data_IF_546895719351
#
_entry.id   IF_546895719351
#
_cell.length_a   1.000
_cell.length_b   1.000
_cell.length_c   1.000
_cell.angle_alpha   90.00
_cell.angle_beta   90.00
_cell.angle_gamma   90.00
#
_symmetry.space_group_name_H-M   'P 1'
#
loop_
_entity.id
_entity.type
_entity.pdbx_description
1 polymer ?
#
# COMPACT_ATOMS: atom_id res chain seq x y z
N UNK A 1 21.44 -3.57 29.77
CA UNK A 1 20.26 -3.66 30.48
C UNK A 1 19.76 -2.76 31.68
N UNK A 2 20.77 -2.53 32.67
CA UNK A 2 20.60 -2.31 33.35
C UNK A 2 19.99 -0.44 33.27
N UNK A 3 21.00 0.28 32.79
CA UNK A 3 20.82 1.66 32.66
C UNK A 3 19.91 1.76 31.97
N UNK A 4 19.39 1.23 30.92
CA UNK A 4 17.72 1.33 30.23
C UNK A 4 16.69 1.57 30.89
N UNK A 5 16.45 0.24 31.93
CA UNK A 5 15.22 0.29 32.56
C UNK A 5 15.17 1.04 34.06
N UNK A 6 16.86 1.41 34.59
CA UNK A 6 16.78 2.79 35.55
C UNK A 6 15.97 3.97 34.92
N UNK A 7 16.34 4.20 33.46
CA UNK A 7 16.12 5.65 32.80
C UNK A 7 14.52 5.47 32.99
N UNK A 8 13.92 4.28 32.46
CA UNK A 8 12.61 3.87 32.57
C UNK A 8 11.60 4.06 34.24
N UNK A 9 12.62 3.65 34.86
CA UNK A 9 11.81 3.72 36.41
C UNK A 9 11.81 4.90 36.76
N UNK A 10 12.60 6.03 36.34
CA UNK A 10 12.51 7.77 36.71
C UNK A 10 11.91 8.18 35.62
N UNK A 11 11.54 7.60 34.14
CA UNK A 11 9.92 8.14 34.03
C UNK A 11 8.89 7.94 34.18
N UNK A 12 8.53 7.08 35.02
CA UNK A 12 7.29 6.51 35.76
C UNK A 12 6.85 7.29 36.89
N UNK A 13 7.41 8.30 37.33
CA UNK A 13 7.54 9.54 37.90
C UNK A 13 6.58 10.89 36.77
N UNK A 14 6.56 10.41 36.05
CA UNK A 14 5.66 11.34 35.04
C UNK A 14 4.34 11.52 34.18
N UNK A 15 3.82 12.46 33.61
CA UNK A 15 2.66 11.94 32.95
C UNK A 15 2.40 10.37 31.86
N UNK A 16 1.71 9.45 32.63
CA UNK A 16 1.82 8.67 31.78
C UNK A 16 0.98 8.94 30.41
N UNK A 17 1.25 8.31 29.22
CA UNK A 17 0.18 8.14 28.42
C UNK A 17 -0.74 7.64 28.21
N UNK A 18 -1.48 8.00 27.50
CA UNK A 18 -3.22 7.24 27.36
C UNK A 18 -3.43 5.59 27.50
N UNK A 19 -4.04 4.94 28.09
CA UNK A 19 -4.46 3.64 27.61
C UNK A 19 -4.68 3.16 26.21
N UNK A 20 -4.24 2.09 26.06
CA UNK A 20 -4.67 1.92 24.14
C UNK A 20 -6.67 1.66 24.15
N UNK A 21 -6.90 1.03 25.18
CA UNK A 21 -8.21 1.18 24.99
C UNK A 21 -9.12 2.64 25.70
N UNK A 22 -8.90 3.52 25.74
CA UNK A 22 -9.32 4.91 25.37
C UNK A 22 -8.86 5.43 24.44
N UNK A 23 -10.22 5.86 23.90
CA UNK A 23 -10.30 7.30 22.91
C UNK A 23 -9.54 8.65 23.37
N UNK A 24 -8.70 9.52 22.37
CA UNK A 24 -7.95 10.40 22.36
C UNK A 24 -9.33 11.18 22.04
N UNK A 25 -9.63 12.84 22.66
CA UNK A 25 -10.41 13.95 21.98
C UNK A 25 -10.54 13.85 20.44
N UNK A 26 -9.59 14.03 20.02
CA UNK A 26 -8.92 13.94 18.19
C UNK A 26 -10.21 12.15 17.93
N UNK A 27 -9.72 11.32 18.16
CA UNK A 27 -10.34 9.78 17.77
C UNK A 27 -11.94 10.17 17.65
N UNK A 28 -12.29 10.51 18.85
CA UNK A 28 -13.83 11.29 19.50
C UNK A 28 -14.80 11.74 18.65
N UNK A 29 -13.66 13.06 18.10
CA UNK A 29 -14.33 13.27 16.50
C UNK A 29 -14.59 13.33 15.68
N UNK A 30 -13.15 12.66 15.21
CA UNK A 30 -12.27 11.72 13.93
C UNK A 30 -14.24 10.83 13.28
N UNK A 31 -14.34 9.55 14.22
CA UNK A 31 -15.54 9.02 14.68
C UNK A 31 -16.71 9.94 14.56
N UNK A 32 -16.91 10.81 15.49
CA UNK A 32 -18.01 11.14 15.15
C UNK A 32 -18.33 12.13 13.86
N UNK A 33 -17.22 13.10 13.08
CA UNK A 33 -17.48 13.19 11.70
C UNK A 33 -18.19 12.30 10.79
N UNK A 34 -16.95 10.62 11.12
CA UNK A 34 -17.46 9.97 10.11
C UNK A 34 -18.88 9.28 10.15
N UNK A 35 -19.10 8.85 11.62
CA UNK A 35 -20.52 8.85 11.65
C UNK A 35 -21.65 9.65 11.43
N UNK A 36 -21.41 11.32 11.38
CA UNK A 36 -22.30 11.88 10.50
C UNK A 36 -22.01 11.82 9.08
N UNK A 37 -20.87 11.77 8.47
CA UNK A 37 -20.97 11.57 6.81
C UNK A 37 -21.86 10.56 6.62
N UNK A 38 -21.80 9.49 7.13
CA UNK A 38 -22.73 8.43 6.85
C UNK A 38 -23.78 8.31 7.07
N UNK A 39 -24.60 8.81 7.88
CA UNK A 39 -25.96 9.34 8.40
C UNK A 39 -25.98 10.56 7.28
N UNK A 40 -25.55 11.64 7.35
CA UNK A 40 -25.75 12.48 6.13
C UNK A 40 -25.73 11.75 4.90
N UNK A 41 -24.92 10.83 3.93
CA UNK A 41 -25.02 10.12 2.66
C UNK A 41 -26.39 9.14 2.83
N UNK A 42 -26.46 8.50 4.34
CA UNK A 42 -27.72 7.50 4.17
C UNK A 42 -29.02 8.33 3.87
N UNK A 43 -29.11 9.10 4.47
CA UNK A 43 -30.33 10.04 4.92
C UNK A 43 -30.51 11.14 3.33
N UNK A 44 -29.39 11.41 2.93
CA UNK A 44 -29.25 11.94 1.15
C UNK A 44 -30.08 10.87 0.34
N UNK A 45 -29.30 9.95 0.22
CA UNK A 45 -29.69 8.81 -0.77
C UNK A 45 -31.08 8.57 -0.48
N UNK A 46 -32.05 8.24 0.60
CA UNK A 46 -33.57 8.24 0.90
C UNK A 46 -34.08 9.36 1.10
N UNK A 47 -33.75 10.55 1.37
CA UNK A 47 -35.08 11.37 1.66
C UNK A 47 -34.39 12.44 0.08
N UNK A 48 -33.95 12.44 -0.42
CA UNK A 48 -33.02 13.67 -1.21
C UNK A 48 -32.40 13.26 -2.50
N UNK A 49 -32.71 12.17 -3.12
CA UNK A 49 -31.54 11.32 -3.86
C UNK A 49 -31.53 12.21 -5.20
N UNK A 50 -32.31 12.83 -5.92
CA UNK A 50 -32.80 13.63 -7.25
C UNK A 50 -31.49 14.43 -7.01
N UNK A 51 -31.73 15.63 -5.67
CA UNK A 51 -30.57 16.64 -5.18
C UNK A 51 -29.05 16.25 -4.92
N UNK A 52 -29.52 15.19 -3.90
CA UNK A 52 -28.01 14.73 -3.10
C UNK A 52 -27.33 14.21 -4.28
N UNK A 53 -27.82 12.88 -4.85
CA UNK A 53 -27.12 11.59 -5.53
C UNK A 53 -26.93 12.16 -6.70
N UNK A 54 -28.11 12.65 -7.64
CA UNK A 54 -27.89 12.92 -8.93
C UNK A 54 -27.56 14.03 -9.59
N UNK A 55 -28.05 14.62 -8.62
CA UNK A 55 -27.32 16.17 -9.25
C UNK A 55 -26.30 16.88 -8.32
N UNK A 56 -25.57 15.98 -7.35
CA UNK A 56 -24.82 16.24 -6.59
C UNK A 56 -23.29 15.41 -6.47
N UNK A 57 -23.52 13.83 -6.10
CA UNK A 57 -22.10 13.73 -5.60
C UNK A 57 -22.07 12.54 -6.81
N UNK A 58 -23.32 12.19 -7.50
CA UNK A 58 -22.87 11.31 -9.00
C UNK A 58 -22.05 12.51 -10.03
N UNK A 59 -22.04 13.34 -10.67
CA UNK A 59 -21.13 13.68 -11.30
C UNK A 59 -19.95 14.32 -11.07
N UNK A 60 -19.29 14.10 -9.50
CA UNK A 60 -18.62 14.54 -8.56
C UNK A 60 -17.88 12.89 -8.71
N UNK A 61 -18.00 12.02 -7.60
CA UNK A 61 -17.72 10.73 -7.69
C UNK A 61 -18.02 10.01 -8.83
N UNK A 62 -19.30 9.83 -9.27
CA UNK A 62 -19.48 8.60 -10.25
C UNK A 62 -19.20 8.47 -11.47
N UNK A 63 -19.83 9.32 -11.89
CA UNK A 63 -20.04 9.65 -13.29
C UNK A 63 -18.17 9.68 -14.37
N UNK A 64 -17.05 10.36 -13.83
CA UNK A 64 -16.12 9.90 -13.76
C UNK A 64 -15.55 8.67 -13.35
N UNK A 65 -15.63 7.70 -12.69
CA UNK A 65 -15.61 6.46 -12.80
C UNK A 65 -16.31 5.36 -13.89
N UNK A 66 -17.43 6.05 -14.13
CA UNK A 66 -18.25 5.46 -14.98
C UNK A 66 -17.44 5.26 -16.48
N UNK A 67 -16.95 6.94 -16.40
CA UNK A 67 -16.19 7.51 -18.04
C UNK A 67 -14.87 6.49 -17.64
N UNK A 68 -14.15 6.39 -16.82
CA UNK A 68 -12.69 5.66 -16.24
C UNK A 68 -13.09 4.38 -16.95
N UNK A 69 -14.40 3.86 -16.81
CA UNK A 69 -14.40 2.58 -16.94
C UNK A 69 -15.05 2.19 -18.51
N UNK A 70 -15.20 3.54 -19.31
CA UNK A 70 -15.72 3.35 -20.73
C UNK A 70 -14.69 3.43 -21.81
N UNK A 71 -15.02 3.03 -23.22
CA UNK A 71 -14.30 3.04 -24.11
C UNK A 71 -13.11 4.08 -24.03
N UNK A 72 -12.66 4.82 -23.53
CA UNK A 72 -11.41 6.01 -23.52
C UNK A 72 -10.05 5.86 -22.48
N UNK A 73 -11.05 4.89 -21.48
CA UNK A 73 -9.53 4.27 -20.16
C UNK A 73 -8.93 5.80 -19.74
N UNK A 74 -9.52 7.17 -19.83
CA UNK A 74 -8.49 8.17 -19.34
C UNK A 74 -9.35 9.65 -19.02
N UNK A 75 -10.31 9.41 -18.36
CA UNK A 75 -10.55 10.17 -17.19
C UNK A 75 -10.09 11.06 -16.30
N UNK A 76 -10.00 12.40 -16.55
CA UNK A 76 -8.68 13.00 -15.45
C UNK A 76 -9.80 13.46 -14.04
N UNK A 77 -9.05 13.76 -13.03
CA UNK A 77 -8.97 14.03 -11.62
C UNK A 77 -9.49 15.60 -11.61
N UNK A 78 -10.89 16.04 -11.07
CA UNK A 78 -11.15 17.12 -10.51
C UNK A 78 -10.92 17.17 -9.64
N UNK A 79 -10.13 18.82 -8.84
CA UNK A 79 -10.07 19.37 -7.67
C UNK A 79 -10.67 18.98 -6.76
N UNK A 80 -12.03 19.22 -7.01
CA UNK A 80 -12.84 18.48 -5.58
C UNK A 80 -13.20 16.92 -5.53
N UNK A 81 -12.91 16.22 -6.69
CA UNK A 81 -12.70 14.61 -6.44
C UNK A 81 -10.92 14.55 -5.55
N UNK A 82 -10.46 15.07 -5.76
CA UNK A 82 -9.17 14.76 -5.28
C UNK A 82 -8.82 14.80 -3.39
N UNK A 83 -9.86 16.23 -3.72
CA UNK A 83 -9.83 16.85 -2.43
C UNK A 83 -10.92 15.85 -1.60
N UNK A 84 -12.18 15.48 -1.96
CA UNK A 84 -12.50 14.60 -1.41
C UNK A 84 -12.06 12.84 -1.14
N UNK A 85 -11.36 12.58 -2.24
CA UNK A 85 -10.17 11.45 -1.47
C UNK A 85 -9.09 11.33 -0.61
N UNK A 86 -8.58 12.73 -0.29
CA UNK A 86 -7.54 13.09 0.13
C UNK A 86 -7.88 12.76 1.78
N UNK A 87 -9.49 13.71 2.02
CA UNK A 87 -9.73 13.87 3.17
C UNK A 87 -10.41 12.36 3.71
N UNK A 88 -11.04 11.82 3.15
CA UNK A 88 -11.80 10.56 3.19
C UNK A 88 -10.22 9.37 3.81
N UNK A 89 -9.45 9.29 2.86
CA UNK A 89 -8.31 8.72 3.61
C UNK A 89 -7.58 9.32 4.82
N UNK A 90 -7.11 10.59 4.80
CA UNK A 90 -6.78 10.89 6.09
C UNK A 90 -7.52 11.10 7.51
N UNK A 91 -9.27 10.79 7.09
CA UNK A 91 -10.33 10.89 8.62
C UNK A 91 -10.04 8.85 8.46
N UNK A 92 -9.73 8.25 7.39
CA UNK A 92 -10.10 5.96 7.51
C UNK A 92 -8.33 6.74 8.40
N UNK A 93 -7.16 7.14 8.25
CA UNK A 93 -5.92 6.75 8.84
C UNK A 93 -6.73 7.05 10.80
N UNK A 94 -6.93 7.66 10.71
CA UNK A 94 -7.23 8.76 12.36
C UNK A 94 -8.32 7.35 12.86
N UNK A 95 -9.41 7.23 11.96
CA UNK A 95 -10.68 5.94 12.65
C UNK A 95 -10.21 5.06 12.48
N UNK A 96 -9.19 4.21 11.31
CA UNK A 96 -8.54 2.90 11.30
C UNK A 96 -7.76 2.45 12.22
N UNK A 97 -7.03 3.02 12.80
CA UNK A 97 -6.00 3.18 13.82
C UNK A 97 -6.43 2.91 15.59
N UNK A 98 -7.48 3.62 15.58
CA UNK A 98 -7.89 3.63 16.89
C UNK A 98 -8.81 2.21 17.19
N UNK A 99 -9.75 1.83 15.54
CA UNK A 99 -10.37 0.49 15.57
C UNK A 99 -9.11 -0.63 15.44
N UNK A 100 -7.92 -0.78 14.59
CA UNK A 100 -7.14 -1.09 15.07
C UNK A 100 -6.24 -1.58 16.50
N UNK A 101 -5.93 -0.39 17.21
CA UNK A 101 -5.92 -0.34 18.52
C UNK A 101 -6.41 -1.29 19.47
N UNK A 102 -7.73 -1.10 19.48
CA UNK A 102 -8.55 -1.76 20.28
C UNK A 102 -9.01 -3.21 20.28
N UNK A 103 -8.78 -3.41 18.86
CA UNK A 103 -8.89 -4.88 18.17
C UNK A 103 -7.18 -5.94 18.47
N UNK A 104 -6.12 -4.90 18.97
CA UNK A 104 -5.38 -4.96 19.49
C UNK A 104 -4.49 -5.94 17.57
N UNK A 105 -4.83 -5.51 17.04
CA UNK A 105 -4.20 -5.81 15.45
C UNK A 105 -3.02 -5.97 15.79
N UNK A 106 -1.91 -7.13 15.29
CA UNK A 106 -0.71 -6.87 14.79
C UNK A 106 -0.47 -5.53 14.19
N UNK A 107 0.92 -4.81 14.40
CA UNK A 107 1.26 -3.70 14.18
C UNK A 107 2.82 -3.55 14.21
N UNK A 108 3.49 -4.96 13.67
CA UNK A 108 5.27 -4.67 13.80
C UNK A 108 5.44 -5.24 12.10
N UNK A 109 6.65 -4.66 11.93
CA UNK A 109 7.12 -4.82 10.36
C UNK A 109 6.75 -6.06 10.16
N UNK A 110 6.60 -6.99 10.63
CA UNK A 110 6.10 -8.15 9.57
C UNK A 110 4.82 -7.58 9.34
N UNK A 111 3.54 -6.88 9.96
CA UNK A 111 2.72 -6.89 9.50
C UNK A 111 2.45 -5.53 8.59
N UNK A 112 3.71 -5.02 8.12
CA UNK A 112 3.70 -3.81 7.09
C UNK A 112 4.33 -4.67 5.90
N UNK A 113 5.23 -5.45 5.91
CA UNK A 113 5.50 -6.93 4.50
C UNK A 113 4.34 -7.15 4.24
N UNK A 114 3.23 -7.72 5.07
CA UNK A 114 2.16 -8.41 4.93
C UNK A 114 1.14 -7.69 3.63
N UNK A 115 0.95 -6.31 4.34
CA UNK A 115 0.30 -4.92 4.03
C UNK A 115 0.90 -4.73 2.41
N UNK A 116 2.12 -4.39 2.53
CA UNK A 116 2.88 -4.15 0.98
C UNK A 116 2.53 -5.08 0.34
N UNK A 117 2.38 -6.11 0.19
CA UNK A 117 2.03 -7.16 -0.84
C UNK A 117 0.58 -7.09 -1.49
N UNK A 118 -0.17 -6.90 -0.50
CA UNK A 118 -2.09 -6.34 -0.89
C UNK A 118 -1.33 -4.77 -1.76
N UNK A 119 -1.04 -3.95 -1.34
CA UNK A 119 -0.41 -2.45 -2.40
C UNK A 119 -0.47 -2.82 -3.74
N UNK A 120 0.55 -4.00 -3.72
CA UNK A 120 1.58 -4.47 -5.08
C UNK A 120 0.07 -5.01 -5.81
N UNK A 121 -0.73 -6.06 -5.07
CA UNK A 121 -1.79 -6.87 -5.44
C UNK A 121 -3.09 -5.66 -6.34
N UNK A 122 -2.82 -4.46 -5.80
CA UNK A 122 -4.17 -3.63 -6.29
C UNK A 122 -3.11 -3.07 -8.04
N UNK A 123 -2.28 -2.66 -8.29
CA UNK A 123 -2.23 -1.92 -9.37
C UNK A 123 -2.04 -3.29 -10.28
N UNK A 124 -1.23 -4.64 -9.75
CA UNK A 124 -1.41 -5.94 -10.86
C UNK A 124 -2.73 -5.92 -11.49
N UNK A 125 -3.96 -5.98 -10.87
CA UNK A 125 -4.98 -5.68 -10.92
C UNK A 125 -5.27 -4.96 -12.08
N UNK A 126 -5.24 -3.25 -11.38
CA UNK A 126 -5.44 -2.71 -12.25
C UNK A 126 -4.99 -2.61 -13.60
N UNK A 127 -3.66 -3.08 -14.14
CA UNK A 127 -2.55 -2.43 -15.35
C UNK A 127 -3.62 -3.69 -16.19
N UNK A 128 -4.35 -5.42 -16.10
CA UNK A 128 -5.05 -6.29 -16.15
C UNK A 128 -6.43 -5.99 -16.73
N UNK A 129 -6.90 -4.79 -15.65
CA UNK A 129 -8.17 -3.53 -16.08
C UNK A 129 -7.55 -2.66 -17.38
N UNK A 130 -6.71 -2.03 -17.22
CA UNK A 130 -6.11 -1.28 -18.43
C UNK A 130 -5.98 -2.09 -20.01
N UNK A 131 -5.71 -3.50 -19.46
CA UNK A 131 -5.30 -4.06 -20.70
C UNK A 131 -6.67 -4.84 -21.49
N UNK A 132 -7.76 -4.29 -20.80
CA UNK A 132 -8.84 -5.06 -21.24
C UNK A 132 -9.39 -6.22 -21.22
N UNK A 133 -8.67 -6.85 -20.06
CA UNK A 133 -8.75 -8.44 -19.71
C UNK A 133 -10.09 -8.66 -19.26
N UNK A 134 -10.72 -7.62 -18.13
CA UNK A 134 -12.06 -7.80 -17.67
C UNK A 134 -13.19 -7.85 -18.62
N UNK A 135 -14.34 -8.85 -18.26
CA UNK A 135 -15.56 -8.20 -19.08
C UNK A 135 -16.18 -6.83 -18.98
N UNK A 136 -16.92 -6.39 -19.55
CA UNK A 136 -17.33 -5.31 -19.31
C UNK A 136 -18.58 -4.86 -18.32
N UNK A 137 -19.16 -6.56 -17.31
CA UNK A 137 -19.36 -6.25 -16.53
C UNK A 137 -19.14 -6.21 -15.03
N UNK A 138 -18.27 -5.91 -15.33
CA UNK A 138 -17.21 -6.57 -13.79
C UNK A 138 -15.96 -5.27 -13.64
N UNK A 139 -15.57 -5.11 -15.02
CA UNK A 139 -14.80 -3.69 -15.12
C UNK A 139 -14.51 -2.33 -14.16
N UNK A 140 -15.73 -2.35 -13.86
CA UNK A 140 -16.12 -0.93 -13.33
C UNK A 140 -15.85 -1.37 -11.53
N UNK A 141 -15.53 -2.51 -10.94
CA UNK A 141 -15.02 -3.44 -9.98
C UNK A 141 -14.06 -2.77 -9.53
N UNK A 142 -12.63 -2.97 -10.90
CA UNK A 142 -11.26 -2.76 -10.84
C UNK A 142 -10.27 -1.50 -10.81
N UNK A 143 -11.45 -0.34 -11.16
CA UNK A 143 -11.28 1.15 -11.10
C UNK A 143 -11.29 2.20 -9.84
N UNK A 144 -10.67 2.44 -9.38
CA UNK A 144 -10.56 3.58 -8.41
C UNK A 144 -11.87 4.54 -8.21
N UNK A 145 -12.09 4.68 -7.30
CA UNK A 145 -11.57 4.15 -5.62
C UNK A 145 -12.03 2.62 -5.13
N UNK A 146 -13.28 1.73 -6.57
CA UNK A 146 -13.55 0.41 -5.80
C UNK A 146 -12.81 -0.54 -6.09
N UNK A 147 -11.65 -1.04 -6.22
CA UNK A 147 -10.56 -1.45 -6.26
C UNK A 147 -10.04 -1.74 -5.32
N UNK A 148 -9.95 -0.27 -4.64
CA UNK A 148 -9.24 -0.62 -2.95
C UNK A 148 -10.40 -1.26 -1.97
N UNK A 149 -12.01 -0.80 -2.09
CA UNK A 149 -12.75 -1.05 -1.36
C UNK A 149 -12.64 -2.80 -1.09
N UNK A 150 -13.21 -3.41 -2.64
CA UNK A 150 -13.18 -5.22 -2.75
C UNK A 150 -11.92 -5.10 -2.08
N UNK A 151 -10.47 -4.95 -2.73
CA UNK A 151 -9.80 -5.86 -1.77
C UNK A 151 -9.15 -5.12 -0.67
N UNK A 152 -9.66 -4.56 0.01
CA UNK A 152 -9.88 -4.35 1.66
C UNK A 152 -11.07 -5.43 1.71
N UNK A 153 -12.47 -5.25 1.30
CA UNK A 153 -13.15 -6.40 2.02
C UNK A 153 -12.08 -8.27 1.87
N UNK A 154 -11.36 -8.30 0.88
CA UNK A 154 -11.05 -9.42 0.79
C UNK A 154 -9.71 -9.62 1.78
N UNK A 155 -8.97 -8.37 2.09
CA UNK A 155 -8.19 -8.56 3.08
C UNK A 155 -8.92 -8.53 4.62
N UNK A 156 -9.54 -7.94 5.10
CA UNK A 156 -10.84 -8.02 5.94
C UNK A 156 -11.12 -9.97 6.19
N UNK A 157 -11.18 -10.36 5.12
CA UNK A 157 -11.87 -11.61 4.98
C UNK A 157 -11.02 -12.91 5.18
N UNK A 158 -9.52 -12.28 4.70
CA UNK A 158 -8.23 -13.30 4.80
C UNK A 158 -7.84 -12.90 6.01
N UNK A 159 -8.13 -11.70 6.72
CA UNK A 159 -7.61 -11.79 8.43
C UNK A 159 -8.66 -12.26 9.06
N UNK A 160 -10.14 -12.23 8.93
CA UNK A 160 -11.02 -12.78 10.03
C UNK A 160 -10.66 -14.15 9.69
N UNK A 161 -10.70 -15.04 8.82
CA UNK A 161 -10.28 -16.59 8.59
C UNK A 161 -9.69 -16.88 9.40
N UNK A 162 -8.06 -16.50 8.95
CA UNK A 162 -6.78 -16.43 9.40
C UNK A 162 -6.81 -16.66 10.46
N UNK A 163 -7.46 -15.64 11.83
CA UNK A 163 -7.28 -15.14 13.63
C UNK A 163 -8.63 -16.90 13.78
N UNK A 164 -9.46 -16.43 13.18
CA UNK A 164 -11.01 -17.51 13.58
C UNK A 164 -10.49 -18.96 13.90
N UNK A 165 -9.87 -19.23 12.64
CA UNK A 165 -9.22 -20.89 12.36
C UNK A 165 -7.92 -21.33 13.38
N UNK A 166 -6.99 -20.44 13.36
CA UNK A 166 -5.90 -20.36 13.80
C UNK A 166 -5.14 -19.84 15.03
N UNK A 167 -5.67 -18.85 15.55
CA UNK A 167 -5.09 -17.55 16.74
C UNK A 167 -4.90 -18.56 17.42
N UNK A 168 -5.71 -19.74 17.96
CA UNK A 168 -5.78 -20.67 18.80
C UNK A 168 -4.22 -21.45 19.13
N UNK A 169 -3.80 -21.38 17.94
CA UNK A 169 -2.52 -22.14 17.65
C UNK A 169 -0.92 -20.79 17.74
N UNK A 170 -1.77 -19.28 18.36
CA UNK A 170 -0.46 -18.35 17.74
C UNK A 170 0.74 -18.57 19.03
N UNK A 171 1.83 -18.43 19.24
CA UNK A 171 2.52 -18.19 20.11
C UNK A 171 3.14 -19.96 20.52
N UNK A 172 2.14 -21.15 20.25
CA UNK A 172 2.19 -22.45 20.44
C UNK A 172 3.35 -22.63 19.40
N UNK A 173 5.10 -23.10 19.87
CA UNK A 173 5.86 -23.51 18.83
C UNK A 173 6.22 -24.74 18.88
N UNK A 174 5.27 -25.91 19.67
CA UNK A 174 5.44 -27.20 19.41
C UNK A 174 5.41 -27.66 17.46
N UNK A 175 6.29 -28.74 17.34
CA UNK A 175 6.23 -28.59 15.37
C UNK A 175 4.67 -29.07 15.22
N UNK A 176 3.85 -29.75 15.92
CA UNK A 176 2.38 -30.86 15.72
C UNK A 176 1.61 -29.40 15.53
N UNK A 177 0.93 -28.46 16.34
CA UNK A 177 0.61 -27.17 16.35
C UNK A 177 0.67 -26.07 14.90
N UNK A 178 2.37 -26.05 15.02
CA UNK A 178 2.57 -25.08 13.59
C UNK A 178 1.94 -25.93 12.39
N UNK A 179 2.29 -27.27 11.95
CA UNK A 179 1.51 -27.94 11.52
C UNK A 179 0.30 -28.07 11.18
N UNK A 180 -0.33 -28.33 12.57
CA UNK A 180 -1.91 -27.96 12.13
C UNK A 180 -1.92 -26.66 11.62
N UNK A 181 -1.79 -25.39 12.26
CA UNK A 181 -2.07 -23.98 11.53
C UNK A 181 -1.92 -24.04 9.92
N UNK A 182 -0.49 -25.06 10.06
CA UNK A 182 -0.08 -24.37 8.10
C UNK A 182 -1.31 -24.87 7.23
N UNK A 183 -1.59 -26.24 7.83
CA UNK A 183 -2.83 -27.22 6.89
C UNK A 183 -3.69 -26.50 6.98
N UNK A 184 -4.29 -26.35 7.79
CA UNK A 184 -5.66 -25.06 7.93
C UNK A 184 -5.70 -23.70 7.27
N UNK A 185 -4.50 -22.93 7.54
CA UNK A 185 -4.32 -22.08 6.84
C UNK A 185 -4.51 -22.36 5.20
N UNK A 186 -3.60 -23.46 4.86
CA UNK A 186 -3.06 -23.64 3.51
C UNK A 186 -5.00 -24.00 2.69
N UNK A 187 -5.24 -25.08 3.53
CA UNK A 187 -6.52 -25.15 2.87
C UNK A 187 -7.34 -24.39 3.08
N UNK A 188 -7.72 -23.83 3.84
CA UNK A 188 -8.62 -22.34 3.75
C UNK A 188 -8.44 -21.40 2.81
N UNK A 189 -7.18 -20.93 2.62
CA UNK A 189 -6.69 -19.86 1.90
C UNK A 189 -6.51 -20.58 0.28
N UNK A 190 -6.24 -21.52 0.31
CA UNK A 190 -6.40 -22.19 -0.98
C UNK A 190 -7.71 -21.85 -1.66
N UNK A 191 -9.04 -22.60 -0.82
CA UNK A 191 -10.22 -22.42 -1.27
C UNK A 191 -10.75 -21.22 -1.27
N UNK A 192 -10.36 -19.92 -0.77
CA UNK A 192 -10.21 -18.39 -1.11
C UNK A 192 -9.52 -18.15 -2.43
N UNK A 193 -8.14 -18.66 -2.67
CA UNK A 193 -7.71 -18.49 -3.71
C UNK A 193 -8.11 -19.12 -5.31
N UNK A 194 -8.81 -20.03 -4.96
CA UNK A 194 -9.68 -20.87 -6.12
C UNK A 194 -10.52 -19.76 -6.31
N UNK A 195 -11.24 -19.35 -5.41
CA UNK A 195 -12.89 -18.55 -5.52
C UNK A 195 -12.41 -17.29 -5.90
N UNK A 196 -11.06 -16.78 -5.53
CA UNK A 196 -10.67 -15.44 -6.29
C UNK A 196 -10.25 -15.02 -7.42
N UNK A 197 -9.81 -16.52 -8.02
CA UNK A 197 -9.31 -16.69 -9.17
C UNK A 197 -10.79 -16.74 -10.31
N UNK A 198 -11.83 -17.77 -9.48
CA UNK A 198 -13.12 -18.23 -10.10
C UNK A 198 -13.95 -17.22 -10.49
N UNK A 199 -14.20 -16.17 -9.22
CA UNK A 199 -14.88 -15.00 -9.74
C UNK A 199 -14.34 -13.98 -10.39
N UNK A 200 -12.78 -13.18 -10.14
CA UNK A 200 -12.41 -12.20 -11.15
C UNK A 200 -11.97 -12.44 -12.36
N UNK A 201 -10.95 -13.93 -12.63
CA UNK A 201 -10.18 -14.09 -13.93
C UNK A 201 -10.96 -14.85 -14.85
N UNK A 202 -11.52 -15.97 -14.56
CA UNK A 202 -11.93 -16.86 -15.17
C UNK A 202 -13.11 -16.51 -16.02
N UNK A 203 -14.11 -15.22 -15.65
CA UNK A 203 -15.30 -14.83 -16.67
C UNK A 203 -14.42 -14.19 -18.15
N UNK A 204 -13.46 -13.86 -18.09
CA UNK A 204 -12.86 -12.87 -19.09
C UNK A 204 -12.26 -14.41 -20.09
N UNK A 205 -11.55 -15.47 -19.63
CA UNK A 205 -11.41 -16.31 -20.25
C UNK A 205 -12.37 -16.81 -21.54
N UNK A 206 -13.77 -16.77 -21.04
CA UNK A 206 -14.80 -16.50 -22.19
C UNK A 206 -14.98 -15.42 -23.22
N UNK A 207 -14.29 -14.57 -23.26
CA UNK A 207 -14.69 -13.75 -23.82
C UNK A 207 -13.69 -13.28 -25.18
N UNK A 208 -12.58 -14.12 -24.39
CA UNK A 208 -11.37 -13.48 -25.15
C UNK A 208 -10.68 -15.38 -26.08
N UNK A 209 -11.38 -15.39 -26.75
CA UNK A 209 -11.41 -16.43 -27.39
C UNK A 209 -10.09 -17.37 -28.02
N UNK A 210 -9.17 -16.56 -28.61
CA UNK A 210 -7.64 -16.53 -28.23
C UNK A 210 -6.99 -16.68 -27.49
N UNK A 211 -7.54 -16.89 -26.63
CA UNK A 211 -6.22 -16.85 -25.18
C UNK A 211 -5.51 -18.35 -24.92
N UNK A 212 -3.90 -17.85 -25.06
CA UNK A 212 -3.80 -19.48 -24.22
C UNK A 212 -3.38 -19.82 -23.26
N UNK A 213 -3.92 -21.29 -22.66
CA UNK A 213 -3.49 -21.47 -21.84
C UNK A 213 -2.50 -22.01 -20.66
N UNK A 214 -1.25 -22.37 -21.06
CA UNK A 214 -0.10 -22.14 -21.05
C UNK A 214 0.45 -21.09 -19.26
N UNK A 215 0.29 -19.92 -19.51
CA UNK A 215 0.73 -19.16 -18.79
C UNK A 215 -0.29 -19.26 -17.44
N UNK A 216 -1.39 -19.38 -17.75
CA UNK A 216 -2.64 -19.24 -16.83
C UNK A 216 -2.17 -20.40 -15.96
N UNK A 217 -2.17 -21.78 -16.29
CA UNK A 217 -2.39 -22.94 -15.67
C UNK A 217 -0.65 -22.78 -14.70
N UNK A 218 0.17 -22.48 -15.42
CA UNK A 218 1.57 -22.52 -14.71
C UNK A 218 1.32 -21.07 -13.75
N UNK A 219 0.57 -20.10 -13.76
CA UNK A 219 -0.01 -18.78 -12.82
C UNK A 219 -0.34 -19.42 -11.32
N UNK A 220 -1.70 -20.42 -11.92
CA UNK A 220 -2.26 -21.10 -11.16
C UNK A 220 -1.37 -21.96 -10.14
N UNK A 221 -0.67 -22.57 -10.66
CA UNK A 221 0.33 -24.33 -9.71
C UNK A 221 1.36 -22.90 -8.82
N UNK A 222 1.73 -22.15 -9.94
CA UNK A 222 2.72 -21.04 -8.88
C UNK A 222 2.28 -20.11 -8.27
N UNK A 223 0.85 -19.37 -8.17
CA UNK A 223 0.08 -19.23 -6.62
C UNK A 223 0.21 -20.00 -5.50
N UNK A 224 -0.41 -21.03 -5.74
CA UNK A 224 -0.45 -22.62 -4.78
C UNK A 224 1.08 -22.46 -4.28
N UNK A 225 2.17 -22.61 -5.07
CA UNK A 225 3.37 -23.37 -4.55
C UNK A 225 3.71 -22.38 -3.50
N UNK A 226 3.39 -20.66 -4.17
CA UNK A 226 4.07 -19.68 -3.50
C UNK A 226 2.97 -19.46 -2.36
N UNK A 227 2.13 -19.43 -2.08
CA UNK A 227 1.03 -19.62 -1.00
C UNK A 227 1.33 -20.92 0.51
N UNK A 228 1.61 -22.13 -0.28
CA UNK A 228 2.58 -22.95 0.11
C UNK A 228 3.79 -22.53 1.01
N UNK A 229 5.07 -22.02 0.25
CA UNK A 229 6.15 -21.80 0.43
C UNK A 229 6.03 -19.81 1.76
N UNK A 230 5.35 -19.40 1.55
CA UNK A 230 5.16 -18.23 2.75
C UNK A 230 4.02 -18.36 3.42
N UNK A 231 3.27 -19.44 3.71
CA UNK A 231 2.90 -20.33 4.80
C UNK A 231 4.03 -21.28 5.64
N UNK A 232 5.77 -21.37 4.94
CA UNK A 232 6.18 -22.42 5.52
C UNK A 232 7.28 -21.06 6.00
N UNK A 233 7.56 -20.20 5.54
CA UNK A 233 8.64 -19.60 5.62
C UNK A 233 7.83 -18.52 6.90
N UNK A 234 6.81 -18.18 6.95
CA UNK A 234 6.14 -17.71 8.30
C UNK A 234 5.57 -18.34 8.88
N UNK A 235 5.85 -19.52 9.50
CA UNK A 235 5.47 -20.50 10.43
C UNK A 235 5.32 -19.96 11.84
N UNK A 236 6.19 -18.78 12.20
CA UNK A 236 6.75 -18.24 13.51
C UNK A 236 5.55 -17.06 13.38
N UNK A 237 4.96 -16.16 12.32
CA UNK A 237 4.18 -15.44 12.82
C UNK A 237 2.66 -15.26 12.94
N UNK A 238 2.33 -13.85 13.45
CA UNK A 238 0.88 -14.80 13.78
C UNK A 238 -0.09 -14.74 12.85
N UNK A 239 -1.07 -15.71 13.35
CA UNK A 239 -2.10 -15.79 12.43
C UNK A 239 -2.62 -14.91 11.36
N UNK A 240 -2.75 -13.92 11.82
CA UNK A 240 -3.44 -13.00 11.12
C UNK A 240 -2.34 -12.49 9.69
N UNK A 241 -1.17 -12.15 10.31
CA UNK A 241 -0.07 -11.58 9.61
C UNK A 241 0.53 -12.61 8.62
N UNK A 242 0.40 -13.70 8.94
CA UNK A 242 0.73 -14.98 8.29
C UNK A 242 -0.26 -15.19 6.83
N UNK A 243 -1.59 -15.30 7.26
CA UNK A 243 -2.43 -14.99 6.34
C UNK A 243 -2.51 -13.92 5.15
N UNK A 244 -2.55 -12.98 6.21
CA UNK A 244 -2.62 -11.70 5.02
C UNK A 244 -1.34 -11.93 3.70
N UNK A 245 -0.18 -12.10 4.51
CA UNK A 245 0.97 -12.11 3.35
C UNK A 245 1.06 -13.28 2.46
N UNK A 246 0.40 -14.31 2.83
CA UNK A 246 0.51 -15.60 2.16
C UNK A 246 -0.55 -15.69 0.97
N UNK A 247 -1.47 -15.44 1.42
CA UNK A 247 -2.73 -14.71 -0.01
C UNK A 247 -2.68 -13.80 -0.16
N UNK A 248 -1.63 -12.62 0.13
CA UNK A 248 -1.73 -11.47 -0.99
C UNK A 248 -0.62 -11.36 -2.09
N UNK A 249 0.43 -12.30 -1.45
CA UNK A 249 1.59 -13.00 -2.55
C UNK A 249 1.31 -13.72 -3.40
N UNK A 250 0.46 -14.76 -3.31
CA UNK A 250 -0.21 -15.68 -3.67
C UNK A 250 -0.84 -15.36 -5.14
N UNK A 251 -1.87 -14.02 -4.61
CA UNK A 251 -2.54 -13.44 -5.38
C UNK A 251 -2.09 -12.66 -6.51
N UNK A 252 -0.89 -11.82 -6.29
CA UNK A 252 -0.13 -11.20 -6.53
C UNK A 252 0.55 -11.87 -8.17
N UNK A 253 1.19 -13.19 -7.74
CA UNK A 253 1.62 -14.17 -8.54
C UNK A 253 0.46 -14.32 -9.48
N UNK A 254 -0.76 -14.22 -9.05
CA UNK A 254 -1.57 -15.12 -10.18
C UNK A 254 -1.89 -13.91 -11.31
N UNK A 255 -1.53 -12.29 -10.76
CA UNK A 255 -1.76 -11.70 -11.41
C UNK A 255 -0.40 -11.02 -13.12
N UNK A 256 0.31 -11.46 -11.79
CA UNK A 256 1.80 -11.64 -12.94
C UNK A 256 1.76 -12.84 -14.04
N UNK A 257 1.18 -13.45 -14.14
CA UNK A 257 1.30 -14.98 -14.30
C UNK A 257 -0.08 -14.16 -15.61
N UNK A 258 -0.97 -13.07 -15.41
CA UNK A 258 -1.65 -12.97 -16.84
C UNK A 258 -1.19 -12.22 -17.11
N UNK A 259 -0.07 -11.10 -16.62
CA UNK A 259 0.47 -10.26 -17.90
C UNK A 259 1.30 -10.90 -18.64
N UNK A 260 2.57 -12.11 -17.89
CA UNK A 260 3.15 -13.00 -19.13
C UNK A 260 2.06 -13.47 -20.22
N UNK A 261 0.63 -14.29 -19.78
CA UNK A 261 -0.19 -14.51 -20.85
C UNK A 261 -0.77 -13.89 -21.71
N UNK A 262 -0.93 -12.25 -21.20
CA UNK A 262 -0.90 -11.20 -22.36
C UNK A 262 0.18 -10.72 -23.50
N UNK A 263 1.36 -10.89 -22.92
CA UNK A 263 2.66 -10.77 -23.77
C UNK A 263 2.74 -11.76 -24.26
N UNK A 264 2.31 -13.40 -24.13
CA UNK A 264 2.47 -14.44 -25.05
C UNK A 264 1.52 -14.40 -26.31
N UNK A 265 0.46 -14.16 -25.35
CA UNK A 265 -0.77 -14.01 -26.86
C UNK A 265 -1.78 -12.78 -26.31
N UNK A 266 -1.65 -11.76 -26.54
CA UNK A 266 -2.36 -10.86 -26.71
C UNK A 266 -3.71 -10.47 -26.99
N UNK A 267 -4.77 -10.15 -26.31
CA UNK A 267 -6.04 -10.05 -26.76
C UNK A 267 -6.32 -8.68 -27.39
N UNK A 268 -7.60 -9.11 -28.36
CA UNK A 268 -7.92 -7.72 -28.56
C UNK A 268 -8.25 -6.32 -27.95
N UNK A 269 -7.68 -5.04 -27.99
CA UNK A 269 -8.04 -3.72 -26.97
C UNK A 269 -9.32 -3.08 -27.37
N UNK A 270 -10.00 -2.48 -26.81
CA UNK A 270 -11.19 -1.68 -27.29
C UNK A 270 -10.40 -0.93 -27.88
N UNK A 271 -9.29 -0.20 -27.61
CA UNK A 271 -8.67 0.83 -27.78
C UNK A 271 -7.86 1.08 -28.87
N UNK A 272 -8.11 -0.13 -29.65
CA UNK A 272 -7.93 -0.43 -31.31
C UNK A 272 -5.97 -0.25 -31.73
N UNK A 273 -5.78 0.02 -30.09
CA UNK A 273 -4.22 -0.02 -29.83
C UNK A 273 -3.47 -1.68 -30.45
N UNK A 274 -2.32 -1.64 -31.13
CA UNK A 274 -1.49 -2.65 -31.42
C UNK A 274 -0.16 -2.52 -30.91
N UNK A 275 0.17 -3.77 -29.87
CA UNK A 275 1.20 -4.02 -29.16
C UNK A 275 2.38 -4.03 -30.65
N UNK A 276 3.07 -2.86 -30.41
CA UNK A 276 4.48 -2.65 -31.57
C UNK A 276 5.40 -3.73 -31.28
N UNK A 277 5.97 -3.14 -29.83
CA UNK A 277 6.90 -3.09 -29.04
C UNK A 277 6.90 -3.12 -27.75
N UNK A 278 7.38 -4.69 -27.11
CA UNK A 278 7.55 -4.49 -25.60
C UNK A 278 8.90 -4.17 -24.65
N UNK A 279 8.93 -3.05 -24.55
CA UNK A 279 10.65 -2.54 -23.83
C UNK A 279 10.20 -2.98 -22.50
N UNK A 280 11.28 -3.59 -22.07
CA UNK A 280 11.08 -4.77 -20.86
C UNK A 280 12.09 -3.53 -20.10
N UNK A 281 13.17 -2.75 -20.45
CA UNK A 281 14.27 -1.98 -19.96
C UNK A 281 13.62 -1.26 -18.69
N UNK A 282 12.53 -0.30 -19.06
CA UNK A 282 12.18 0.65 -18.00
C UNK A 282 11.40 -0.03 -16.98
N UNK A 283 11.11 -1.72 -16.62
CA UNK A 283 11.44 -2.12 -15.69
C UNK A 283 12.42 -1.75 -14.79
N UNK A 284 13.96 -2.51 -15.50
CA UNK A 284 14.56 -2.41 -14.79
C UNK A 284 15.20 -0.83 -14.57
N UNK A 285 14.78 0.05 -14.95
CA UNK A 285 15.52 1.53 -14.26
C UNK A 285 14.27 1.57 -13.43
N UNK A 286 12.99 1.94 -13.25
CA UNK A 286 11.92 1.88 -12.17
C UNK A 286 12.33 1.39 -11.24
N UNK A 287 12.17 0.15 -11.59
CA UNK A 287 12.07 -0.80 -10.07
C UNK A 287 13.32 -1.08 -9.30
N UNK A 288 14.88 -0.83 -10.12
CA UNK A 288 15.98 -1.15 -10.28
C UNK A 288 16.70 0.23 -9.48
N UNK A 289 16.76 1.38 -9.78
CA UNK A 289 17.53 2.59 -8.96
C UNK A 289 16.91 2.62 -7.69
N UNK A 290 15.23 2.63 -7.43
CA UNK A 290 14.93 2.89 -6.19
C UNK A 290 15.25 1.35 -5.14
N UNK A 291 15.46 0.40 -5.86
CA UNK A 291 15.76 -0.51 -5.03
C UNK A 291 17.38 -0.41 -4.35
N UNK A 292 18.28 0.09 -5.35
CA UNK A 292 19.87 0.29 -5.38
C UNK A 292 19.59 1.58 -3.92
N UNK A 293 18.99 2.42 -4.39
CA UNK A 293 19.11 3.78 -3.21
C UNK A 293 18.29 2.51 -1.84
N UNK A 294 17.51 1.87 -1.45
CA UNK A 294 16.57 0.94 -0.56
C UNK A 294 17.43 0.30 -0.20
N UNK A 295 18.51 -0.52 -0.61
CA UNK A 295 19.98 -1.15 -0.49
C UNK A 295 20.88 -0.56 0.18
N UNK A 296 21.46 1.14 -0.42
CA UNK A 296 22.33 1.72 0.58
C UNK A 296 21.74 2.06 1.46
N UNK A 297 20.35 2.39 1.38
CA UNK A 297 19.94 2.76 2.89
C UNK A 297 19.89 1.45 4.15
N UNK A 298 19.57 0.33 3.88
CA UNK A 298 19.16 -0.67 4.38
C UNK A 298 21.11 -1.20 4.98
N UNK A 299 21.37 -0.74 4.01
CA UNK A 299 22.61 -0.96 4.32
C UNK A 299 23.84 -0.33 5.68
N UNK A 300 23.20 0.63 5.60
CA UNK A 300 23.73 2.11 6.68
C UNK A 300 23.02 1.97 7.67
N UNK A 301 21.47 1.32 7.89
CA UNK A 301 21.06 1.09 9.60
C UNK A 301 21.09 -0.08 10.36
N UNK A 302 21.06 -1.45 8.92
CA UNK A 302 21.08 -2.66 9.40
C UNK A 302 21.76 -3.00 10.67
N UNK A 303 23.15 -2.72 11.39
CA UNK A 303 23.24 -2.95 12.16
C UNK A 303 23.06 -1.92 13.43
N UNK A 304 22.37 -1.25 13.67
CA UNK A 304 21.76 -0.21 14.75
C UNK A 304 20.03 -0.35 14.76
N UNK A 305 19.80 -1.14 13.83
CA UNK A 305 17.94 -1.77 13.65
C UNK A 305 18.44 -3.20 14.38
N UNK A 306 19.48 -3.96 14.36
CA UNK A 306 19.87 -5.35 14.90
C UNK A 306 20.17 -5.17 16.43
N UNK A 307 21.06 -4.20 16.86
CA UNK A 307 21.06 -3.83 18.45
C UNK A 307 19.91 -2.98 18.79
N UNK A 308 18.96 -2.21 18.30
CA UNK A 308 17.18 -2.54 18.75
C UNK A 308 17.07 -3.41 19.00
N UNK A 309 16.56 -4.07 18.10
CA UNK A 309 16.20 -5.11 18.46
C UNK A 309 16.17 -6.36 19.55
N UNK A 310 18.17 -6.54 19.76
CA UNK A 310 18.56 -7.50 21.07
C UNK A 310 18.38 -6.26 22.21
N UNK A 311 18.01 -5.30 22.17
CA UNK A 311 17.50 -4.87 23.37
C UNK A 311 16.39 -4.38 23.50
N UNK A 312 15.49 -4.98 22.97
CA UNK A 312 13.78 -5.27 23.05
C UNK A 312 12.81 -3.95 22.62
N UNK A 313 13.83 -3.25 22.12
CA UNK A 313 12.80 -1.54 21.78
C UNK A 313 12.57 -2.05 20.15
N UNK A 314 11.52 -1.18 19.69
CA UNK A 314 11.35 -0.91 18.33
C UNK A 314 12.50 0.60 17.92
N UNK A 315 12.48 0.72 16.86
CA UNK A 315 12.98 2.37 16.39
C UNK A 315 11.95 3.33 16.45
N UNK A 316 11.98 4.51 17.20
CA UNK A 316 11.13 5.57 16.93
C UNK A 316 9.87 5.09 17.54
N UNK A 317 9.93 4.21 18.69
CA UNK A 317 8.41 4.12 19.38
C UNK A 317 8.91 3.86 21.05
N UNK A 318 8.61 5.31 21.61
CA UNK A 318 8.60 5.03 23.32
C UNK A 318 8.23 3.55 23.40
N UNK A 319 8.61 3.73 25.13
CA UNK A 319 8.19 2.21 26.35
C UNK A 319 6.79 2.74 26.39
N UNK A 320 6.50 1.43 26.90
CA UNK A 320 4.86 1.61 27.65
C UNK A 320 5.00 2.49 28.17
N UNK A 321 3.80 3.33 28.39
CA UNK A 321 3.17 3.90 29.56
C UNK A 321 3.80 5.73 29.23
N UNK A 322 5.12 5.72 28.62
CA UNK A 322 5.75 6.49 28.52
C UNK A 322 4.95 7.83 27.49
N UNK A 323 5.08 8.85 27.58
CA UNK A 323 4.05 10.45 26.86
C UNK A 323 5.32 10.46 26.19
N UNK A 324 4.97 11.43 24.58
CA UNK A 324 6.08 12.35 23.99
C UNK A 324 6.39 13.36 24.92
N UNK A 325 5.68 13.82 25.73
CA UNK A 325 6.10 15.07 26.38
C UNK A 325 7.00 14.98 27.79
N UNK A 326 6.43 13.62 28.19
CA UNK A 326 7.41 13.13 29.18
C UNK A 326 9.07 12.96 28.90
N UNK A 327 8.91 12.48 27.31
CA UNK A 327 9.86 12.25 26.63
C UNK A 327 10.95 13.38 26.93
N UNK A 328 10.04 14.63 25.74
CA UNK A 328 10.88 15.56 25.32
C UNK A 328 11.57 16.45 26.91
N UNK A 329 10.36 16.60 27.84
CA UNK A 329 10.69 17.17 29.35
C UNK A 329 12.31 16.27 29.83
N UNK A 330 12.15 15.42 29.83
CA UNK A 330 13.65 14.52 30.52
C UNK A 330 14.28 13.84 29.45
N UNK A 331 14.74 15.07 28.60
CA UNK A 331 15.88 15.17 27.14
C UNK A 331 16.97 14.65 27.81
N UNK A 332 17.66 14.93 28.84
CA UNK A 332 18.73 14.92 29.60
C UNK A 332 19.48 13.78 30.18
N UNK A 333 17.85 13.21 30.78
CA UNK A 333 18.19 11.53 31.26
C UNK A 333 18.03 10.49 30.08
N UNK A 334 17.11 10.88 29.08
CA UNK A 334 17.20 9.64 27.64
C UNK A 334 17.98 9.60 26.36
N UNK A 335 19.09 10.55 26.82
CA UNK A 335 19.96 10.68 25.91
C UNK A 335 21.16 9.68 25.75
N UNK A 336 21.09 8.83 26.46
CA UNK A 336 21.33 7.50 26.74
C UNK A 336 20.62 6.51 26.48
N UNK A 337 19.37 6.59 26.32
CA UNK A 337 18.60 5.47 26.05
C UNK A 337 18.55 4.93 24.31
N UNK A 338 18.84 3.65 24.49
CA UNK A 338 18.87 3.07 22.78
C UNK A 338 18.00 3.46 21.64
N UNK A 339 16.79 4.25 21.94
CA UNK A 339 16.06 4.64 21.50
C UNK A 339 16.04 6.37 20.84
N UNK A 340 17.08 7.12 21.32
CA UNK A 340 17.78 8.49 20.79
C UNK A 340 18.89 7.91 20.25
N UNK A 341 19.71 7.28 20.98
CA UNK A 341 21.52 6.74 20.12
C UNK A 341 21.36 6.01 18.58
N UNK A 342 19.99 5.28 18.35
CA UNK A 342 20.20 4.28 17.46
C UNK A 342 18.87 4.26 16.20
N UNK A 343 17.48 5.10 17.27
CA UNK A 343 16.63 4.92 16.44
C UNK A 343 16.87 5.64 14.96
N UNK A 344 17.41 6.89 14.71
CA UNK A 344 17.39 7.53 13.22
C UNK A 344 17.85 6.31 12.23
N UNK A 345 19.15 5.88 12.70
CA UNK A 345 19.84 4.92 11.86
C UNK A 345 18.93 3.80 11.64
N UNK A 346 18.72 3.38 12.69
CA UNK A 346 17.97 1.64 12.63
C UNK A 346 16.39 1.85 11.66
N UNK A 347 16.02 3.36 11.64
CA UNK A 347 14.59 3.66 10.97
C UNK A 347 15.02 3.73 9.36
N UNK A 348 16.40 4.24 9.10
CA UNK A 348 16.53 3.90 7.70
C UNK A 348 16.46 2.08 6.70
N UNK A 349 16.84 0.61 8.12
CA UNK A 349 16.66 -0.16 7.85
C UNK A 349 15.40 -0.89 8.31
N UNK A 350 14.36 0.03 8.62
CA UNK A 350 13.13 -0.23 8.56
C UNK A 350 11.85 -0.62 7.11
N UNK A 351 11.06 -1.37 7.16
CA UNK A 351 10.66 -1.83 6.25
C UNK A 351 9.48 -0.70 5.92
N UNK A 352 8.60 -0.27 6.94
CA UNK A 352 7.89 1.24 6.86
C UNK A 352 9.12 2.09 5.65
N UNK A 353 9.95 2.62 6.28
CA UNK A 353 10.65 3.34 5.47
C UNK A 353 11.11 3.36 3.87
N UNK A 354 11.50 1.99 4.03
CA UNK A 354 12.49 1.20 2.26
C UNK A 354 11.22 1.30 1.52
N UNK A 355 9.87 1.06 2.05
CA UNK A 355 8.98 0.38 1.56
C UNK A 355 8.42 2.34 0.83
N UNK A 356 8.22 3.11 1.80
CA UNK A 356 7.96 4.58 1.43
C UNK A 356 8.91 5.13 0.39
N UNK A 357 10.20 5.09 0.55
CA UNK A 357 11.41 5.63 -0.62
C UNK A 357 10.79 4.82 -1.93
N UNK A 358 10.74 3.73 -1.45
CA UNK A 358 10.80 2.33 -3.41
C UNK A 358 9.62 3.18 -3.90
N UNK A 359 8.27 3.31 -3.16
CA UNK A 359 7.48 3.22 -3.79
C UNK A 359 6.79 4.89 -4.53
N UNK A 360 7.62 5.61 -3.46
CA UNK A 360 8.02 7.48 -4.45
C UNK A 360 8.73 7.29 -5.18
N UNK A 361 9.79 6.99 -4.95
CA UNK A 361 10.51 6.84 -6.43
C UNK A 361 10.36 6.03 -7.50
N UNK A 362 9.33 4.99 -7.26
CA UNK A 362 9.00 4.01 -8.40
C UNK A 362 8.10 4.80 -9.27
N UNK A 363 7.13 5.69 -8.49
CA UNK A 363 6.46 6.31 -9.26
C UNK A 363 6.95 8.05 -10.26
N UNK A 364 7.37 8.83 -9.19
CA UNK A 364 9.14 9.49 -10.40
C UNK A 364 9.54 9.19 -11.17
N UNK A 365 10.00 8.20 -11.05
CA UNK A 365 10.91 7.31 -12.32
C UNK A 365 9.81 6.83 -13.64
N UNK A 366 8.42 6.30 -13.13
CA UNK A 366 7.89 5.32 -13.97
C UNK A 366 7.23 6.65 -15.06
N UNK A 367 6.51 8.09 -14.27
CA UNK A 367 5.50 9.19 -14.74
C UNK A 367 6.88 9.86 -16.15
N UNK A 368 8.09 10.07 -15.31
CA UNK A 368 9.49 10.70 -16.35
C UNK A 368 9.72 9.70 -17.17
N UNK A 369 9.63 8.24 -17.28
CA UNK A 369 10.14 7.69 -18.55
C UNK A 369 8.86 7.59 -19.69
N UNK A 370 7.58 7.46 -18.98
CA UNK A 370 5.91 7.30 -19.65
C UNK A 370 6.16 8.92 -20.31
N UNK A 371 6.07 10.09 -19.79
CA UNK A 371 5.74 11.17 -20.47
C UNK A 371 7.16 11.42 -21.16
N UNK A 372 8.54 11.64 -21.09
CA UNK A 372 9.54 11.63 -21.76
C UNK A 372 9.85 11.08 -22.60
N UNK A 373 9.74 9.96 -22.90
CA UNK A 373 10.34 9.31 -23.51
C UNK A 373 9.12 8.10 -24.48
N UNK A 374 8.22 7.59 -24.06
CA UNK A 374 7.22 7.12 -24.73
C UNK A 374 5.36 8.41 -24.70
N UNK A 375 5.51 9.13 -24.34
CA UNK A 375 4.76 10.36 -25.03
C UNK A 375 3.53 10.31 -24.27
N UNK A 376 2.92 9.52 -23.35
CA UNK A 376 2.12 9.23 -22.41
C UNK A 376 1.53 10.83 -21.53
N UNK A 377 0.44 10.84 -21.59
CA UNK A 377 -0.18 11.66 -20.92
C UNK A 377 -0.57 12.21 -18.99
N UNK A 378 -0.69 13.04 -18.08
CA UNK A 378 -0.53 13.27 -16.64
C UNK A 378 -1.85 13.29 -16.58
N UNK A 379 -2.07 12.34 -15.99
CA UNK A 379 -3.91 12.48 -15.10
C UNK A 379 -4.52 13.56 -13.90
N UNK A 380 -3.16 13.54 -13.16
CA UNK A 380 -3.30 14.52 -12.22
C UNK A 380 -2.98 15.94 -12.31
N UNK A 381 -4.40 16.84 -11.82
CA UNK A 381 -3.97 18.29 -12.36
C UNK A 381 -2.91 19.31 -11.35
N UNK A 382 -2.45 18.48 -10.44
CA UNK A 382 -1.44 18.87 -9.13
C UNK A 382 0.01 18.61 -10.27
N UNK A 383 -0.11 17.37 -10.65
CA UNK A 383 1.45 16.63 -11.45
C UNK A 383 1.37 17.25 -12.50
N UNK A 384 0.43 17.68 -13.09
CA UNK A 384 0.44 18.41 -14.62
C UNK A 384 1.03 19.43 -14.58
N UNK A 385 0.69 20.31 -13.77
CA UNK A 385 1.35 21.48 -13.32
C UNK A 385 2.44 21.55 -13.12
N UNK A 386 3.20 20.71 -12.41
CA UNK A 386 4.66 20.31 -12.03
C UNK A 386 5.21 20.08 -13.07
N UNK A 387 4.71 19.33 -14.23
CA UNK A 387 5.20 19.00 -15.76
C UNK A 387 5.71 19.74 -16.39
N UNK A 388 4.54 20.59 -16.31
CA UNK A 388 4.13 21.93 -17.33
C UNK A 388 5.51 23.07 -16.77
N UNK A 389 5.62 23.36 -15.48
CA UNK A 389 6.81 24.14 -15.04
C UNK A 389 8.17 23.91 -15.25
N UNK A 390 8.47 22.45 -15.16
CA UNK A 390 9.95 21.49 -15.63
C UNK A 390 9.92 21.78 -17.43
N UNK A 391 8.66 21.70 -18.43
CA UNK A 391 9.12 22.42 -19.33
C UNK A 391 9.04 23.89 -19.68
N UNK A 392 9.07 25.21 -18.77
CA UNK A 392 9.26 26.02 -18.74
C UNK A 392 10.88 26.10 -18.71
N UNK A 393 11.31 25.19 -17.23
CA UNK A 393 12.67 25.44 -17.22
C UNK A 393 13.32 24.76 -18.20
N UNK A 394 13.37 23.56 -18.80
CA UNK A 394 13.44 22.97 -20.53
C UNK A 394 13.74 24.38 -21.00
N UNK A 395 12.70 25.09 -21.77
CA UNK A 395 13.03 25.81 -22.44
C UNK A 395 14.01 27.56 -22.05
N UNK A 396 13.80 27.38 -20.74
CA UNK A 396 15.08 28.60 -20.10
C UNK A 396 16.70 28.07 -19.93
N UNK A 397 17.08 26.35 -20.22
CA UNK A 397 17.85 26.00 -19.75
C UNK A 397 18.61 25.64 -21.41
N UNK A 398 18.02 25.18 -22.21
CA UNK A 398 17.76 24.89 -23.81
C UNK A 398 18.00 23.53 -23.44
N UNK A 399 17.24 22.44 -23.00
CA UNK A 399 17.17 21.22 -22.58
C UNK A 399 15.79 20.80 -24.04
N UNK A 400 16.22 19.95 -24.68
CA UNK A 400 15.49 19.90 -26.02
C UNK A 400 15.09 18.32 -25.85
N UNK A 401 15.40 17.77 -25.08
CA UNK A 401 14.48 16.11 -24.96
C UNK A 401 13.46 16.32 -23.09
N UNK A 402 12.33 15.48 -24.00
CA UNK A 402 11.34 15.39 -22.54
C UNK A 402 10.78 16.36 -22.62
N UNK A 403 9.11 16.27 -22.20
CA UNK A 403 7.97 17.30 -21.65
C UNK A 403 8.22 17.80 -20.13
N UNK A 404 9.15 17.60 -19.51
CA UNK A 404 9.75 18.03 -18.33
C UNK A 404 9.46 17.30 -16.97
N UNK A 405 9.03 16.05 -17.23
CA UNK A 405 8.61 15.24 -16.17
C UNK A 405 10.29 14.67 -15.07
N UNK A 406 11.35 14.89 -15.77
CA UNK A 406 12.02 14.60 -14.91
C UNK A 406 12.44 15.63 -13.67
N UNK A 407 11.69 16.68 -13.66
CA UNK A 407 11.32 18.09 -12.50
C UNK A 407 10.45 17.19 -11.63
N UNK A 408 8.81 16.20 -12.25
CA UNK A 408 8.34 15.74 -11.26
C UNK A 408 9.28 14.70 -10.23
N UNK A 409 9.91 13.90 -10.91
CA UNK A 409 10.94 13.17 -10.69
C UNK A 409 11.45 13.42 -9.41
N UNK A 410 12.21 14.60 -9.60
CA UNK A 410 13.28 15.37 -8.56
C UNK A 410 12.40 15.90 -6.99
N UNK A 411 11.25 16.26 -7.57
CA UNK A 411 9.96 16.69 -6.76
C UNK A 411 9.88 15.84 -5.88
N UNK A 412 9.70 14.66 -6.30
CA UNK A 412 8.90 12.98 -5.66
C UNK A 412 10.18 12.98 -4.73
N UNK A 413 11.76 12.82 -5.51
CA UNK A 413 12.38 12.44 -4.72
C UNK A 413 12.95 13.25 -3.29
N UNK A 414 12.73 15.15 -3.86
CA UNK A 414 12.63 15.67 -2.30
C UNK A 414 11.35 15.89 -1.37
N UNK A 415 10.17 15.17 -1.74
CA UNK A 415 9.50 15.35 -1.41
C UNK A 415 9.81 14.04 -0.14
N UNK A 416 10.18 12.58 -0.85
CA UNK A 416 10.36 11.47 0.11
C UNK A 416 11.62 11.85 0.96
N UNK A 417 12.53 11.91 0.67
CA UNK A 417 13.75 12.83 1.39
C UNK A 417 13.04 13.48 2.44
N UNK A 418 12.41 14.32 2.99
CA UNK A 418 12.03 15.25 3.38
C UNK A 418 10.73 14.70 4.40
N UNK A 419 10.07 13.44 3.97
CA UNK A 419 9.20 12.87 4.64
C UNK A 419 9.78 11.68 5.73
N UNK A 420 10.84 11.27 4.91
CA UNK A 420 12.18 10.47 5.58
C UNK A 420 12.68 10.88 6.68
N UNK A 421 13.14 12.00 6.19
CA UNK A 421 13.50 13.00 7.45
C UNK A 421 12.80 13.38 8.57
N UNK A 422 11.99 13.80 8.24
CA UNK A 422 10.80 13.76 9.24
C UNK A 422 10.43 12.79 9.89
N UNK A 423 10.14 11.77 9.44
CA UNK A 423 10.17 10.32 10.07
C UNK A 423 10.92 9.80 10.87
N UNK A 424 12.24 9.75 10.63
CA UNK A 424 13.50 9.41 11.41
C UNK A 424 13.82 10.77 12.66
N UNK A 425 13.01 11.43 12.61
CA UNK A 425 13.07 13.00 13.64
C UNK A 425 12.23 12.36 14.64
N UNK A 426 11.19 11.69 14.06
CA UNK A 426 9.60 11.48 14.76
C UNK A 426 9.70 10.82 15.66
N UNK A 427 9.57 10.58 17.13
CA UNK A 427 8.92 9.51 18.29
C UNK A 427 7.75 9.54 18.70
N UNK A 428 6.96 8.27 18.62
CA UNK A 428 5.48 7.89 18.81
C UNK A 428 5.47 7.09 19.99
N UNK A 429 4.50 7.64 20.68
CA UNK A 429 3.94 6.64 21.68
C UNK A 429 3.56 5.35 21.35
N UNK A 430 3.69 4.13 22.18
CA UNK A 430 2.96 3.18 21.96
C UNK A 430 1.87 2.87 21.24
N UNK A 431 1.19 3.58 22.01
CA UNK A 431 -0.68 3.98 21.19
C UNK A 431 -0.71 4.09 20.05
N UNK A 432 0.40 4.84 19.17
CA UNK A 432 0.45 5.68 18.16
C UNK A 432 0.89 4.52 17.00
N UNK A 433 1.78 3.42 17.18
CA UNK A 433 2.01 2.17 16.42
C UNK A 433 1.10 2.34 14.80
N UNK A 434 -0.57 1.86 15.42
CA UNK A 434 -1.09 1.75 14.38
C UNK A 434 -1.34 2.95 13.37
N UNK A 435 -1.54 4.29 14.08
CA UNK A 435 -1.51 5.59 13.46
C UNK A 435 0.12 5.36 12.22
N UNK A 436 0.56 5.86 13.04
CA UNK A 436 2.27 5.56 12.31
C UNK A 436 2.37 4.50 11.01
N UNK A 437 2.03 3.27 11.23
CA UNK A 437 1.77 2.42 9.91
C UNK A 437 1.14 2.95 9.06
N UNK A 438 -0.12 3.11 9.33
CA UNK A 438 -1.18 3.72 8.18
C UNK A 438 -0.93 4.87 7.66
N UNK A 439 -0.10 6.05 8.44
CA UNK A 439 0.04 7.17 7.70
C UNK A 439 1.30 6.40 6.54
N UNK A 440 2.46 5.59 6.55
CA UNK A 440 2.73 5.14 5.82
C UNK A 440 2.32 4.20 4.44
N UNK A 441 1.71 3.42 5.12
CA UNK A 441 0.73 3.08 4.40
C UNK A 441 0.02 4.03 3.05
N UNK A 442 -0.83 4.87 3.91
CA UNK A 442 -1.44 5.90 2.80
C UNK A 442 -0.35 6.42 1.49
N UNK A 443 1.11 7.03 2.00
CA UNK A 443 2.16 7.44 1.66
C UNK A 443 2.34 6.09 0.25
N UNK A 444 2.82 5.38 0.87
CA UNK A 444 3.17 3.89 -0.01
C UNK A 444 2.12 3.91 -1.27
N UNK A 445 0.92 3.93 -0.58
CA UNK A 445 -0.65 3.64 -1.45
C UNK A 445 -0.23 4.97 -2.77
N UNK A 446 -0.14 5.35 -2.76
CA UNK A 446 -0.36 7.49 -3.01
C UNK A 446 1.18 7.38 -4.40
N UNK A 447 2.26 6.32 -3.98
CA UNK A 447 3.42 6.28 -4.78
C UNK A 447 3.47 4.97 -5.37
N UNK A 448 3.45 4.20 -4.53
CA UNK A 448 3.99 2.89 -5.43
C UNK A 448 2.72 2.11 -6.09
N UNK A 449 1.48 2.33 -5.80
CA UNK A 449 0.46 1.65 -6.69
C UNK A 449 0.49 2.51 -7.99
N UNK A 450 0.66 3.51 -7.99
CA UNK A 450 0.62 4.74 -9.71
C UNK A 450 1.81 4.48 -10.10
N UNK A 451 2.57 3.78 -9.52
CA UNK A 451 4.23 3.35 -10.04
C UNK A 451 4.30 2.59 -10.97
N UNK A 452 4.13 1.19 -10.49
CA UNK A 452 3.42 0.02 -10.53
C UNK A 452 2.88 -0.07 -11.59
N UNK A 453 1.62 0.66 -11.73
CA UNK A 453 0.61 0.70 -12.92
C UNK A 453 1.06 1.41 -14.09
N UNK A 454 2.00 2.26 -13.89
CA UNK A 454 2.57 3.07 -15.16
C UNK A 454 3.42 2.20 -15.63
N UNK A 455 4.04 1.71 -15.09
CA UNK A 455 4.57 0.90 -15.52
C UNK A 455 4.33 -0.76 -15.99
N UNK A 456 3.44 -1.22 -15.85
CA UNK A 456 3.13 -2.61 -16.08
C UNK A 456 2.40 -2.01 -17.36
N UNK A 457 1.61 -0.57 -17.42
CA UNK A 457 1.46 0.02 -18.94
C UNK A 457 2.12 0.34 -19.93
N UNK A 458 3.40 0.48 -19.48
CA UNK A 458 4.57 0.68 -20.53
C UNK A 458 4.87 -0.98 -21.19
N UNK A 459 4.99 -1.87 -19.54
CA UNK A 459 5.28 -3.24 -20.24
C UNK A 459 4.42 -3.97 -21.04
N UNK A 460 2.73 -3.55 -21.18
CA UNK A 460 1.97 -4.60 -21.50
C UNK A 460 1.48 -3.31 -23.13
N UNK A 461 2.27 -2.45 -23.17
CA UNK A 461 2.07 -1.13 -24.16
C UNK A 461 0.47 -0.77 -24.16
N UNK A 462 -0.15 -0.28 -22.99
CA UNK A 462 -1.67 -0.09 -22.61
C UNK A 462 -1.54 1.21 -22.36
#
# INVERSE_FOLDING_TARGET
>A
MSEATEIEKKLSDYEAALPDNVFSQMEKVAIGILITAIAILSLGLLFANDTFWTDGLKPIVWDPIVKDAGTAGDAGYSPQNTAIYASTMLLAVVVLQSIFRKLELPADDKMMLALISWVVLAPVLRVLEDSDFFSSKIDWLLISPIIHFHLALWLVLVAFISHKFCSKWDGLEDDKNIEKSRTMLFITLGMMLFFHWALLYRPAYFVHEEIGLFWIIIGLVASYVVLFMMLVWTAKWPSITRGLVAFGTSSTILGFFHWMQFLATPWQQESGRIVESQPLWPMVVVLGLPGLICWFMYRHGKEDARHMKMSGYSAGVLPTGVSIKTWEDAEKIVVNHPIEQLSRNALLANPMVLAMVYGQLCDGFATMIGIDLFGYGEKHPVSDAVIQFGGDINDTIGISWGEGAWFFALIKALLVATIVWLFIEMRVEKRQVHMRMLIVLAVLIVGLAPGLRDIGRLTLDV
#
